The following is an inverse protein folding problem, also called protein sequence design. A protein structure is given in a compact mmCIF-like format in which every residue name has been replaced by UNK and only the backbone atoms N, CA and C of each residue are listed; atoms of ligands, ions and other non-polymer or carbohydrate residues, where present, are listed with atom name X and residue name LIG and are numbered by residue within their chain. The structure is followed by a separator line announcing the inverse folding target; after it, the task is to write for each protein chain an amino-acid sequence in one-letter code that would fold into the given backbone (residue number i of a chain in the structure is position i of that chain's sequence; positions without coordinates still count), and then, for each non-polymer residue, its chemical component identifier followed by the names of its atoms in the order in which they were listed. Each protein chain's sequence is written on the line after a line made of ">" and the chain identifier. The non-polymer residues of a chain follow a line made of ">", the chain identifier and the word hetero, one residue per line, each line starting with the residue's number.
data_IF_962832611388
#
_entry.id   IF_962832611388
#
_cell.length_a   1.000
_cell.length_b   1.000
_cell.length_c   1.000
_cell.angle_alpha   90.00
_cell.angle_beta   90.00
_cell.angle_gamma   90.00
#
_symmetry.space_group_name_H-M   'P 1'
#
loop_
_entity.id
_entity.type
_entity.pdbx_description
1 polymer ?
#
# COMPACT_ATOMS: atom_id res chain seq x y z
N UNK A 1 -7.77 -12.10 7.24
CA UNK A 1 -7.36 -11.08 6.68
C UNK A 1 -8.50 -10.16 6.11
N UNK A 2 -8.53 -9.29 6.52
CA UNK A 2 -9.19 -8.27 5.43
C UNK A 2 -8.80 -7.59 4.29
N UNK A 3 -9.74 -7.16 3.49
CA UNK A 3 -9.55 -6.65 2.30
C UNK A 3 -9.77 -5.25 1.74
N UNK A 4 -9.19 -3.83 0.86
CA UNK A 4 -9.63 -2.65 0.77
C UNK A 4 -9.71 -2.72 -0.44
N UNK A 5 -10.73 -2.04 -0.27
CA UNK A 5 -10.77 -1.51 -2.21
C UNK A 5 -10.41 0.16 -2.00
N UNK A 6 -9.84 0.48 -2.70
CA UNK A 6 -9.10 2.21 -2.59
C UNK A 6 -10.04 3.23 -3.50
N UNK A 7 -11.06 2.06 -4.16
CA UNK A 7 -11.85 3.61 -4.96
C UNK A 7 -11.75 4.33 -5.66
N UNK A 8 -10.06 4.03 -6.09
CA UNK A 8 -9.35 5.01 -7.24
C UNK A 8 -8.33 6.02 -6.48
N UNK A 9 -8.46 5.92 -5.28
CA UNK A 9 -8.01 6.96 -4.49
C UNK A 9 -6.58 6.46 -3.82
N UNK A 10 -5.47 7.19 -4.31
CA UNK A 10 -4.05 6.43 -4.07
C UNK A 10 -3.70 6.54 -2.73
N UNK A 11 -4.27 7.81 -1.84
CA UNK A 11 -3.69 7.48 -0.81
C UNK A 11 -4.63 6.81 0.71
N UNK A 12 -6.03 5.86 -0.29
CA UNK A 12 -6.19 5.04 0.13
C UNK A 12 -5.30 3.71 0.15
N UNK A 13 -4.99 3.43 -0.75
CA UNK A 13 -4.02 2.32 -1.60
C UNK A 13 -2.50 2.51 -0.66
N UNK A 14 -2.07 3.95 -0.22
CA UNK A 14 -0.66 3.97 0.10
C UNK A 14 -1.26 3.81 1.52
N UNK A 15 -2.30 4.15 2.45
CA UNK A 15 -2.60 4.71 4.00
C UNK A 15 -2.62 2.68 4.23
N UNK A 16 -3.59 2.47 3.57
CA UNK A 16 -3.83 0.99 4.21
C UNK A 16 -3.04 -0.33 4.20
N UNK A 17 -1.81 0.10 2.69
CA UNK A 17 -0.24 -1.02 2.72
C UNK A 17 0.23 -0.31 4.17
N UNK A 18 0.51 0.85 4.41
CA UNK A 18 1.28 0.82 5.95
C UNK A 18 0.23 0.44 7.28
N UNK A 19 -0.92 0.39 7.14
CA UNK A 19 -1.51 0.49 8.50
C UNK A 19 -2.03 -0.71 8.71
N UNK A 20 -1.93 -1.67 7.33
CA UNK A 20 -2.25 -2.81 7.22
C UNK A 20 -1.09 -3.81 7.45
N UNK A 21 0.05 -3.62 7.10
CA UNK A 21 1.20 -4.00 7.37
C UNK A 21 1.63 -5.13 8.17
N UNK A 22 0.98 -4.52 9.73
CA UNK A 22 1.64 -6.34 11.47
C UNK A 22 0.78 -7.05 10.89
N UNK A 23 -0.86 -6.84 10.41
CA UNK A 23 -1.45 -8.02 10.47
C UNK A 23 -2.07 -8.58 8.72
N UNK A 24 -1.81 -8.28 7.97
CA UNK A 24 -1.56 -8.50 6.50
C UNK A 24 -3.38 -8.46 5.99
N UNK A 25 -3.26 -7.09 5.26
CA UNK A 25 -4.19 -6.70 4.62
C UNK A 25 -4.02 -6.68 3.23
N UNK A 26 -4.74 -7.44 2.63
CA UNK A 26 -5.14 -7.12 0.77
C UNK A 26 -5.47 -5.87 0.64
N UNK A 27 -4.44 -4.99 -0.39
CA UNK A 27 -4.96 -3.34 -1.06
C UNK A 27 -5.90 -3.95 -2.55
N UNK A 28 -7.11 -4.30 -2.61
CA UNK A 28 -7.04 -4.08 -4.38
C UNK A 28 -6.67 -3.11 -5.22
N UNK A 29 -6.20 -3.27 -6.07
CA UNK A 29 -5.99 -2.00 -7.06
C UNK A 29 -4.48 -1.25 -6.74
N UNK A 30 -3.66 -1.54 -5.82
CA UNK A 30 -2.38 -1.22 -5.51
C UNK A 30 -1.24 0.05 -6.12
N UNK A 31 -1.45 -0.45 -7.48
CA UNK A 31 -1.48 0.30 -8.66
C UNK A 31 -1.54 2.10 -8.65
N UNK A 32 -2.85 2.24 -7.80
CA UNK A 32 -3.65 3.95 -7.58
C UNK A 32 -2.60 4.46 -7.14
N UNK A 33 -1.52 4.04 -6.13
CA UNK A 33 -0.22 4.95 -5.60
C UNK A 33 0.67 5.46 -6.92
N UNK A 34 0.94 4.80 -7.82
CA UNK A 34 1.95 5.65 -8.90
C UNK A 34 1.28 6.62 -9.69
N UNK A 35 -0.19 7.45 -9.67
CA UNK A 35 -0.10 8.43 -9.67
C UNK A 35 0.51 9.84 -9.01
N UNK A 36 0.61 9.13 -7.64
CA UNK A 36 1.65 10.68 -6.77
C UNK A 36 2.56 10.08 -6.08
N UNK A 37 3.17 8.85 -6.31
CA UNK A 37 3.99 8.01 -5.71
C UNK A 37 4.62 6.82 -6.46
N UNK A 38 4.68 7.32 -7.51
CA UNK A 38 5.57 6.35 -8.15
C UNK A 38 7.00 5.32 -7.38
N UNK A 39 6.64 4.10 -7.64
CA UNK A 39 7.55 3.30 -6.91
C UNK A 39 7.70 3.10 -4.83
N UNK A 40 6.18 3.66 -4.76
CA UNK A 40 5.56 3.53 -3.34
C UNK A 40 5.50 2.33 -2.77
N UNK A 41 5.07 1.19 -3.55
CA UNK A 41 5.30 -0.39 -2.99
C UNK A 41 6.78 -0.81 -2.88
N UNK A 42 7.58 -0.32 -3.42
CA UNK A 42 9.02 -0.84 -3.84
C UNK A 42 10.10 0.17 -2.55
N UNK A 43 9.99 1.59 -2.50
CA UNK A 43 10.36 2.00 -1.27
C UNK A 43 9.85 1.11 -0.05
N UNK A 44 8.78 0.62 0.06
CA UNK A 44 7.85 0.57 1.36
C UNK A 44 8.53 -0.85 1.77
N UNK A 45 8.87 -1.93 0.63
CA UNK A 45 9.44 -3.26 0.64
C UNK A 45 10.92 -3.11 1.23
N UNK A 46 11.66 -2.06 0.52
CA UNK A 46 12.75 -1.58 1.29
C UNK A 46 13.27 -1.33 2.71
N UNK A 47 12.19 -0.56 3.22
CA UNK A 47 11.79 -0.45 4.39
C UNK A 47 11.56 -1.33 5.45
N UNK A 48 10.67 -2.49 4.62
CA UNK A 48 10.57 -3.74 5.44
C UNK A 48 11.53 -4.85 5.45
N UNK A 49 12.55 -4.88 5.12
CA UNK A 49 14.11 -5.06 4.73
C UNK A 49 15.34 -5.07 5.44
N UNK A 50 14.82 -3.46 5.60
CA UNK A 50 15.97 -3.41 7.05
C UNK A 50 15.98 -3.08 8.43
N UNK A 51 15.59 -4.16 8.76
CA UNK A 51 15.40 -4.59 10.05
C UNK A 51 16.57 -5.90 10.67
#
# INVERSE_FOLDING_TARGET
>A
PGEVEPFHDHRIAMAFAVAGFPVGVRVWEPGWAEISYPGFFRDLLGLCGGS
#
